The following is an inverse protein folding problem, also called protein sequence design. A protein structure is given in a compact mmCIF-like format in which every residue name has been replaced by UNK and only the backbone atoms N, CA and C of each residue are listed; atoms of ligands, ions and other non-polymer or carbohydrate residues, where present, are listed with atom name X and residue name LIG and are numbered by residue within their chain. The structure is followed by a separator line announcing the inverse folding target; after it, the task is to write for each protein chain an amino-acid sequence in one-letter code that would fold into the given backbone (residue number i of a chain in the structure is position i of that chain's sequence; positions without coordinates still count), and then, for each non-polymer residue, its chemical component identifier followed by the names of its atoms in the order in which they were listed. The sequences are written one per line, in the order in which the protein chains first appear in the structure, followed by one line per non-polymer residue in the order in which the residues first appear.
data_IF_337054765050
#
_entry.id   IF_337054765050
#
_cell.length_a   1.000
_cell.length_b   1.000
_cell.length_c   1.000
_cell.angle_alpha   90.00
_cell.angle_beta   90.00
_cell.angle_gamma   90.00
#
_symmetry.space_group_name_H-M   'P 1'
#
loop_
_entity.id
_entity.type
_entity.pdbx_description
1 polymer ?
#
# COMPACT_ATOMS: atom_id res chain seq x y z
N UNK A 1 5.46 -4.58 -0.28
CA UNK A 1 4.25 -4.40 1.61
C UNK A 1 3.28 -4.85 0.81
N UNK A 2 3.17 -5.85 1.73
CA UNK A 2 1.84 -6.56 1.16
C UNK A 2 0.50 -6.01 1.17
N UNK A 3 0.20 -4.91 1.94
CA UNK A 3 -0.75 -4.08 1.92
C UNK A 3 -1.09 -3.26 0.68
N UNK A 4 0.13 -2.67 0.27
CA UNK A 4 -0.26 -1.87 -1.07
C UNK A 4 -0.55 -2.71 -2.20
N UNK A 5 -0.28 -3.98 -2.53
CA UNK A 5 -0.73 -5.17 -2.92
C UNK A 5 -2.39 -5.61 -3.30
N UNK A 6 -2.72 -5.61 -2.01
CA UNK A 6 -3.80 -5.65 -1.73
C UNK A 6 -4.51 -4.37 -2.34
N UNK A 7 -4.48 -3.44 -1.60
CA UNK A 7 -4.77 -2.28 -1.93
C UNK A 7 -4.71 -1.87 -3.40
N UNK A 8 -4.11 -2.05 -4.32
CA UNK A 8 -4.04 -1.88 -5.72
C UNK A 8 -4.92 -3.13 -6.36
N UNK A 9 -4.87 -4.31 -6.11
CA UNK A 9 -5.87 -5.41 -6.13
C UNK A 9 -7.87 -4.81 -5.97
N UNK A 10 -7.60 -4.69 -4.71
CA UNK A 10 -9.07 -4.12 -4.26
C UNK A 10 -9.70 -2.70 -5.18
N UNK A 11 -8.46 -1.65 -5.41
CA UNK A 11 -8.85 -0.79 -6.07
C UNK A 11 -8.97 -0.96 -8.03
N UNK A 12 -8.50 -2.21 -7.74
CA UNK A 12 -8.70 -2.45 -9.38
C UNK A 12 -9.74 -2.89 -9.38
N UNK A 13 -10.90 -4.31 -8.44
CA UNK A 13 -11.53 -4.53 -8.69
C UNK A 13 -13.03 -3.59 -8.57
N UNK A 14 -12.74 -3.22 -7.23
CA UNK A 14 -13.65 -2.07 -6.98
C UNK A 14 -14.54 -0.89 -8.14
N UNK A 15 -12.98 0.03 -8.44
CA UNK A 15 -13.57 0.51 -9.57
C UNK A 15 -13.98 1.78 -8.53
N UNK A 16 -15.21 2.34 -9.38
CA UNK A 16 -15.45 3.65 -8.62
C UNK A 16 -16.86 2.83 -7.40
N UNK A 17 -17.22 2.10 -7.81
CA UNK A 17 -18.18 1.35 -7.04
C UNK A 17 -18.52 1.69 -5.54
N UNK A 18 -19.88 1.87 -5.46
CA UNK A 18 -20.07 2.36 -3.96
C UNK A 18 -19.89 1.05 -2.85
N UNK A 19 -18.86 0.83 -1.97
CA UNK A 19 -19.00 -0.17 -0.75
C UNK A 19 -20.58 0.21 0.42
N UNK A 20 -21.23 -1.01 0.17
CA UNK A 20 -22.73 -0.79 1.26
C UNK A 20 -22.39 -0.95 2.75
N UNK A 21 -21.07 -1.49 2.50
CA UNK A 21 -21.12 -1.57 4.55
C UNK A 21 -19.73 -1.63 4.80
N UNK A 22 -18.92 -1.14 5.86
CA UNK A 22 -17.97 -1.30 6.26
C UNK A 22 -17.56 -2.74 6.89
N UNK A 23 -18.55 -3.64 7.21
CA UNK A 23 -18.30 -4.78 8.01
C UNK A 23 -18.72 -6.04 7.29
N UNK A 24 -18.76 -5.63 5.71
CA UNK A 24 -18.50 -7.09 4.65
C UNK A 24 -17.41 -7.26 4.49
N UNK A 25 -16.93 -8.57 4.70
CA UNK A 25 -15.36 -8.80 4.18
C UNK A 25 -15.41 -9.06 3.30
N UNK A 26 -15.56 -8.27 2.04
CA UNK A 26 -15.52 -8.61 1.01
C UNK A 26 -13.96 -8.39 -0.14
N UNK A 27 -13.40 -7.41 0.75
CA UNK A 27 -12.31 -6.51 0.26
C UNK A 27 -11.43 -6.55 1.27
N UNK A 28 -9.85 -6.99 0.98
CA UNK A 28 -8.71 -6.91 2.02
C UNK A 28 -8.74 -5.83 2.39
N UNK A 29 -8.27 -4.69 1.99
CA UNK A 29 -7.81 -3.21 2.51
C UNK A 29 -9.39 -2.57 2.87
N UNK A 30 -10.30 -2.41 1.79
CA UNK A 30 -11.03 -0.97 1.67
C UNK A 30 -12.12 -1.32 2.83
N UNK A 31 -12.66 -2.78 2.97
CA UNK A 31 -13.89 -2.74 4.18
C UNK A 31 -13.09 -2.52 5.54
N UNK A 32 -11.86 -2.44 5.73
CA UNK A 32 -10.86 -2.02 6.66
C UNK A 32 -11.27 -0.75 6.81
N UNK A 33 -11.33 0.49 6.29
CA UNK A 33 -11.59 1.81 5.89
C UNK A 33 -12.80 2.23 7.02
N UNK A 34 -12.42 3.86 7.58
CA UNK A 34 -13.61 4.07 8.35
C UNK A 34 -14.89 4.38 7.20
N UNK A 35 -16.09 4.36 7.50
CA UNK A 35 -17.07 4.26 6.60
C UNK A 35 -17.30 5.66 5.65
N UNK A 36 -16.78 6.76 5.67
CA UNK A 36 -16.45 7.67 5.37
C UNK A 36 -15.97 7.47 3.91
N UNK A 37 -14.85 6.91 3.97
CA UNK A 37 -14.60 6.35 2.60
C UNK A 37 -15.11 5.30 1.29
N UNK A 38 -16.73 4.96 1.95
CA UNK A 38 -17.18 4.00 0.82
C UNK A 38 -17.94 4.59 -0.31
N UNK A 39 -17.79 5.81 -0.18
CA UNK A 39 -18.06 6.54 -1.24
C UNK A 39 -17.33 6.99 -2.31
N UNK A 40 -15.58 6.46 -1.81
CA UNK A 40 -14.54 7.19 -2.18
C UNK A 40 -14.24 6.56 -4.09
N UNK A 41 -14.44 7.43 -4.95
CA UNK A 41 -13.79 6.59 -6.44
C UNK A 41 -12.62 6.23 -6.27
N UNK A 42 -12.41 5.67 -7.81
CA UNK A 42 -11.04 4.93 -8.06
C UNK A 42 -9.84 5.35 -8.05
N UNK A 43 -9.95 6.69 -8.19
CA UNK A 43 -8.47 8.01 -8.30
C UNK A 43 -8.55 7.94 -6.46
N UNK A 44 -9.15 8.32 -5.61
CA UNK A 44 -9.05 8.22 -4.33
C UNK A 44 -8.34 7.10 -3.49
N UNK A 45 -9.06 5.54 -4.04
CA UNK A 45 -8.88 4.17 -4.01
C UNK A 45 -7.54 4.28 -4.24
N UNK A 46 -6.65 4.54 -5.78
CA UNK A 46 -5.41 4.09 -5.99
C UNK A 46 -4.47 5.31 -5.30
N UNK A 47 -4.81 6.54 -4.69
CA UNK A 47 -4.25 7.25 -4.08
C UNK A 47 -3.92 6.95 -2.37
N UNK A 48 -5.10 6.24 -1.94
CA UNK A 48 -4.70 5.66 -0.85
C UNK A 48 -3.82 4.08 -0.71
N UNK A 49 -3.84 3.27 -2.45
CA UNK A 49 -3.02 2.11 -2.31
C UNK A 49 -1.59 2.82 -2.51
N UNK A 50 -1.72 4.00 -3.30
CA UNK A 50 0.04 4.46 -2.99
C UNK A 50 0.31 5.26 -1.86
N UNK A 51 -0.14 5.32 -1.03
CA UNK A 51 0.28 5.63 0.45
C UNK A 51 1.22 4.50 1.17
N UNK A 52 0.14 3.32 0.92
CA UNK A 52 0.92 2.74 1.35
C UNK A 52 2.65 1.74 1.17
N UNK A 53 2.70 1.72 -0.87
CA UNK A 53 4.06 1.87 -0.91
C UNK A 53 4.63 3.09 -0.84
N UNK A 54 4.15 4.40 -0.41
CA UNK A 54 5.01 5.58 0.39
C UNK A 54 5.46 4.76 1.26
N UNK A 55 4.87 4.51 2.38
CA UNK A 55 5.70 4.15 3.77
C UNK A 55 6.35 3.33 3.53
N UNK A 56 6.39 1.97 2.82
CA UNK A 56 6.70 0.95 2.66
C UNK A 56 8.36 1.52 2.28
N UNK A 57 8.56 2.43 1.20
CA UNK A 57 9.66 2.86 0.97
C UNK A 57 10.52 3.91 2.15
N UNK A 58 9.71 4.21 2.95
CA UNK A 58 10.52 4.84 3.90
C UNK A 58 11.09 3.81 5.31
N UNK A 59 10.32 2.86 5.48
CA UNK A 59 10.59 2.42 6.14
C UNK A 59 11.68 0.80 5.70
N UNK A 60 11.79 0.79 4.50
CA UNK A 60 12.59 0.07 3.86
C UNK A 60 14.47 0.62 3.67
N UNK A 61 14.67 1.58 4.18
CA UNK A 61 16.32 2.16 4.51
C UNK A 61 16.07 2.27 6.01
N UNK A 62 15.20 1.64 7.06
CA UNK A 62 14.89 1.91 8.16
C UNK A 62 15.15 2.99 8.78
N UNK A 63 14.52 4.10 7.91
CA UNK A 63 13.59 5.53 8.56
C UNK A 63 12.54 5.46 9.19
N UNK A 64 12.80 6.24 10.17
CA UNK A 64 11.32 7.08 11.04
C UNK A 64 10.00 6.96 10.16
N UNK A 65 9.07 6.20 10.46
CA UNK A 65 7.77 6.82 9.21
C UNK A 65 6.97 7.69 9.74
N UNK A 66 7.55 8.95 9.53
CA UNK A 66 6.87 10.50 9.62
C UNK A 66 6.01 10.58 8.73
N UNK A 67 4.65 10.30 8.85
CA UNK A 67 3.33 10.12 7.86
C UNK A 67 3.21 11.85 7.67
N UNK A 68 3.04 12.61 6.47
CA UNK A 68 2.44 13.35 6.42
C UNK A 68 1.21 13.96 5.54
N UNK A 69 0.24 12.71 5.41
CA UNK A 69 -1.20 13.27 5.55
C UNK A 69 -2.29 12.59 6.16
N UNK A 70 -2.96 12.39 6.24
CA UNK A 70 -3.83 11.46 6.77
C UNK A 70 -3.81 10.19 6.42
N UNK A 71 -4.13 9.90 5.08
CA UNK A 71 -3.78 8.59 4.05
C UNK A 71 -2.50 7.86 4.63
N UNK A 72 -1.80 8.44 5.03
CA UNK A 72 0.00 7.81 5.26
C UNK A 72 -0.41 7.00 6.70
N UNK A 73 -0.44 8.23 7.72
CA UNK A 73 -1.37 7.66 9.09
C UNK A 73 -2.06 6.32 8.56
N UNK A 74 -3.14 6.04 8.30
CA UNK A 74 -4.01 5.37 7.63
C UNK A 74 -3.35 4.05 7.26
N UNK A 75 -2.54 4.22 6.52
CA UNK A 75 -1.49 3.13 6.00
C UNK A 75 -1.02 2.71 7.21
N UNK A 76 -0.04 3.76 8.25
CA UNK A 76 0.80 3.11 9.14
C UNK A 76 0.05 2.33 9.91
N UNK A 77 -1.22 2.87 10.96
CA UNK A 77 -2.16 2.23 11.32
C UNK A 77 -2.56 1.03 10.88
N UNK A 78 -2.88 0.38 9.52
CA UNK A 78 -3.07 -0.70 9.28
C UNK A 78 -1.90 -1.53 9.55
N UNK A 79 -0.76 -1.40 8.89
CA UNK A 79 0.37 -1.74 9.23
C UNK A 79 0.83 -2.25 10.49
N UNK A 80 0.71 -1.81 11.23
CA UNK A 80 0.85 -1.83 12.75
C UNK A 80 -0.14 -2.99 13.31
N UNK A 81 -1.46 -2.91 12.50
CA UNK A 81 -2.18 -3.83 13.02
C UNK A 81 -2.27 -5.07 12.26
N UNK A 82 -1.51 -5.61 11.65
CA UNK A 82 -1.02 -6.16 10.63
C UNK A 82 0.00 -7.41 11.05
N UNK A 83 0.74 -6.35 11.71
CA UNK A 83 2.52 -6.65 12.46
C UNK A 83 2.58 -8.10 13.13
N UNK A 84 1.29 -8.30 13.94
CA UNK A 84 1.68 -9.33 15.13
C UNK A 84 1.43 -10.73 14.08
N UNK A 85 0.69 -10.66 13.02
CA UNK A 85 0.09 -11.91 12.31
C UNK A 85 1.02 -11.99 11.34
N UNK A 86 1.87 -10.93 11.23
CA UNK A 86 3.16 -11.13 10.21
C UNK A 86 4.37 -11.58 10.60
N UNK A 87 4.13 -11.39 11.80
CA UNK A 87 5.39 -12.02 12.98
C UNK A 87 5.02 -13.03 13.26
N UNK A 88 4.32 -13.98 13.51
CA UNK A 88 3.72 -15.19 13.56
C UNK A 88 3.77 -16.31 12.42
N UNK A 89 3.87 -15.31 11.26
CA UNK A 89 3.46 -16.39 10.05
C UNK A 89 5.00 -16.69 9.49
N UNK A 90 6.18 -15.88 10.15
CA UNK A 90 7.62 -15.84 9.64
C UNK A 90 7.88 -17.48 9.82
N UNK A 91 8.70 -18.11 9.30
CA UNK A 91 9.02 -19.36 9.87
C UNK A 91 10.18 -19.48 10.60
N UNK A 92 10.58 -20.08 11.78
CA UNK A 92 11.35 -19.81 12.33
C UNK A 92 12.36 -19.79 12.64
N UNK A 93 13.44 -20.25 11.10
CA UNK A 93 14.54 -19.63 10.57
C UNK A 93 14.75 -18.67 10.32
N UNK A 94 13.55 -17.65 10.29
CA UNK A 94 13.85 -15.91 9.71
C UNK A 94 14.93 -15.44 10.82
N UNK A 95 15.85 -14.50 9.82
CA UNK A 95 16.63 -13.94 10.64
C UNK A 95 16.22 -12.69 11.75
N UNK A 96 14.94 -12.32 11.94
CA UNK A 96 14.01 -12.23 12.58
C UNK A 96 14.52 -12.17 14.21
N UNK A 97 13.85 -13.84 13.75
CA UNK A 97 14.04 -14.46 15.43
C UNK A 97 15.73 -14.75 15.51
N UNK A 98 16.33 -13.85 15.42
CA UNK A 98 18.18 -13.76 15.51
C UNK A 98 18.52 -12.36 16.09
N UNK A 99 17.83 -11.93 15.81
CA UNK A 99 17.71 -10.20 16.34
C UNK A 99 18.03 -10.54 18.12
N UNK A 100 18.74 -9.75 18.52
CA UNK A 100 18.68 -9.40 19.68
C UNK A 100 17.68 -8.50 20.32
N UNK A 101 16.90 -9.11 21.05
CA UNK A 101 16.06 -7.80 22.40
C UNK A 101 16.57 -6.72 22.99
N UNK A 102 15.78 -5.78 22.14
CA UNK A 102 16.54 -4.27 22.63
C UNK A 102 15.17 -4.39 24.24
N UNK A 103 15.44 -3.12 24.95
CA UNK A 103 14.48 -2.59 25.25
C UNK A 103 13.80 -1.44 25.50
N UNK A 104 14.18 -0.93 24.07
CA UNK A 104 13.17 0.14 23.09
C UNK A 104 12.51 -0.78 22.26
N UNK A 105 12.17 -1.73 22.27
CA UNK A 105 11.22 -2.88 21.51
C UNK A 105 9.90 -2.26 22.34
N UNK A 106 9.28 -1.87 21.05
CA UNK A 106 7.72 -1.24 21.13
C UNK A 106 7.13 -2.89 21.48
N UNK A 107 5.71 -2.35 22.48
CA UNK A 107 5.36 -3.35 22.19
C UNK A 107 3.80 -2.79 20.98
N UNK A 108 3.68 -4.09 20.27
CA UNK A 108 2.56 -3.70 19.22
C UNK A 108 1.39 -2.07 19.11
N UNK A 109 1.54 -2.51 20.71
CA UNK A 109 0.12 -1.50 21.12
C UNK A 109 0.94 -0.09 21.67
N UNK A 110 2.00 -0.05 22.32
CA UNK A 110 2.79 1.13 22.65
C UNK A 110 3.04 1.95 21.05
N UNK A 111 3.70 0.83 20.33
CA UNK A 111 3.91 1.10 18.90
C UNK A 111 2.90 2.56 17.90
N UNK A 112 1.14 2.32 18.24
CA UNK A 112 0.66 3.05 17.94
C UNK A 112 0.95 4.36 18.51
N UNK A 113 1.11 4.26 20.21
CA UNK A 113 0.91 5.54 20.80
C UNK A 113 2.29 6.26 20.39
N UNK A 114 3.46 5.46 19.98
CA UNK A 114 4.52 6.24 19.83
C UNK A 114 5.11 7.18 18.35
N UNK A 115 3.99 6.22 17.29
CA UNK A 115 4.10 6.62 15.50
C UNK A 115 3.53 7.43 15.54
N UNK A 116 2.33 7.69 15.86
CA UNK A 116 1.21 8.52 15.72
C UNK A 116 1.29 9.71 16.23
N UNK A 117 1.41 11.15 15.43
CA UNK A 117 1.34 12.65 16.05
C UNK A 117 -0.62 13.12 16.87
N UNK A 118 -1.33 12.00 16.66
CA UNK A 118 -2.35 11.76 17.66
C UNK A 118 -2.88 10.87 16.78
N UNK A 119 -4.12 10.68 17.72
CA UNK A 119 -5.29 9.41 17.32
C UNK A 119 -6.66 9.81 16.38
N UNK A 120 -6.41 11.14 16.18
CA UNK A 120 -7.93 11.44 15.77
C UNK A 120 -8.29 10.57 14.79
N UNK A 121 -7.64 10.11 13.94
CA UNK A 121 -8.17 9.41 12.78
C UNK A 121 -9.21 8.16 12.99
N UNK A 122 -8.76 7.85 14.35
CA UNK A 122 -9.32 6.55 14.57
C UNK A 122 -10.65 6.75 15.31
N UNK A 123 -11.11 8.15 15.86
CA UNK A 123 -12.47 8.43 15.96
C UNK A 123 -13.61 8.37 14.72
N UNK A 124 -12.92 8.39 13.06
CA UNK A 124 -13.40 8.13 12.07
C UNK A 124 -14.23 6.84 12.04
N UNK A 125 -13.95 5.57 13.16
CA UNK A 125 -14.63 4.52 12.99
C UNK A 125 -15.64 4.30 14.42
N UNK A 126 -15.45 5.31 15.07
CA UNK A 126 -16.83 5.34 15.89
C UNK A 126 -18.32 5.93 15.35
N UNK A 127 -19.37 5.62 15.03
CA UNK A 127 -20.38 6.01 14.33
C UNK A 127 -21.04 6.74 15.23
N UNK A 128 -20.82 6.90 16.46
CA UNK A 128 -21.42 8.50 17.81
C UNK A 128 -20.93 9.20 17.03
N UNK A 129 -19.58 9.50 16.78
CA UNK A 129 -19.00 10.38 16.25
C UNK A 129 -19.09 11.00 14.72
N UNK A 130 -20.07 10.51 14.33
CA UNK A 130 -20.48 10.69 12.63
C UNK A 130 -20.76 12.47 12.96
N UNK A 131 -19.61 12.92 11.57
CA UNK A 131 -19.54 13.98 11.21
C UNK A 131 -18.49 14.78 11.66
N UNK A 132 -17.45 13.99 12.59
CA UNK A 132 -16.42 14.32 13.06
C UNK A 132 -15.25 15.10 12.28
N UNK A 133 -15.86 14.55 11.28
CA UNK A 133 -14.71 14.97 10.03
C UNK A 133 -14.79 16.14 9.56
N UNK A 134 -15.78 16.97 9.51
CA UNK A 134 -16.07 18.01 8.85
C UNK A 134 -15.72 19.36 10.05
N UNK A 135 -14.42 20.08 9.42
CA UNK A 135 -14.22 20.35 10.06
C UNK A 135 -14.89 22.53 10.92
N UNK A 136 -16.38 22.66 10.07
CA UNK A 136 -17.19 23.27 10.58
C UNK A 136 -18.23 22.50 11.63
N UNK A 137 -18.00 21.18 11.84
CA UNK A 137 -19.15 20.68 12.74
C UNK A 137 -18.17 21.10 14.44
N UNK A 138 -18.78 21.34 14.98
CA UNK A 138 -18.96 21.82 16.83
C UNK A 138 -18.02 21.16 17.58
N UNK A 139 -18.39 19.98 17.60
CA UNK A 139 -17.70 18.46 17.99
C UNK A 139 -15.80 18.44 17.99
N UNK A 140 -15.95 18.82 16.07
CA UNK A 140 -14.41 18.73 15.20
C UNK A 140 -13.55 20.08 16.53
N UNK A 141 -14.12 21.04 15.91
CA UNK A 141 -13.53 22.77 16.43
C UNK A 141 -13.48 22.47 17.99
N UNK A 142 -14.29 21.86 18.86
CA UNK A 142 -14.07 21.62 20.30
C UNK A 142 -13.15 20.74 20.48
N UNK A 143 -12.42 19.66 19.45
CA UNK A 143 -11.18 18.76 19.63
C UNK A 143 -10.31 19.25 19.04
N UNK A 144 -10.12 19.80 18.09
CA UNK A 144 -8.65 20.44 17.71
C UNK A 144 -8.83 19.43 16.27
N UNK A 145 -9.77 18.23 16.13
CA UNK A 145 -9.53 17.77 14.86
C UNK A 145 -8.87 17.86 13.58
N UNK A 146 -9.41 19.13 12.89
CA UNK A 146 -8.80 19.60 12.02
C UNK A 146 -9.75 19.00 10.64
N UNK A 147 -9.38 18.76 9.29
CA UNK A 147 -10.14 18.67 7.99
C UNK A 147 -10.02 17.02 7.93
N UNK A 148 -10.32 15.92 8.13
CA UNK A 148 -10.61 14.66 8.14
C UNK A 148 -11.61 14.24 7.01
N UNK A 149 -12.36 15.25 6.52
CA UNK A 149 -13.00 14.12 5.29
C UNK A 149 -12.38 13.99 4.23
N UNK A 150 -12.55 12.94 3.55
CA UNK A 150 -11.99 11.56 2.92
C UNK A 150 -11.25 12.78 1.67
N UNK A 151 -11.62 13.60 0.96
CA UNK A 151 -11.36 14.81 0.19
C UNK A 151 -9.87 15.35 0.92
N UNK A 152 -10.06 14.73 2.31
CA UNK A 152 -8.48 15.82 2.50
C UNK A 152 -7.43 15.33 3.05
N UNK A 153 -7.53 13.94 2.65
CA UNK A 153 -6.70 13.05 3.33
C UNK A 153 -5.27 13.08 2.45
N UNK A 154 -5.14 13.52 1.53
CA UNK A 154 -3.62 13.58 1.42
C UNK A 154 -3.39 14.72 0.46
N UNK A 155 -3.67 16.10 1.60
CA UNK A 155 -3.27 17.16 1.84
C UNK A 155 -1.97 16.96 2.58
N UNK A 156 -1.16 17.53 2.85
CA UNK A 156 -0.05 17.56 3.58
C UNK A 156 -0.36 18.23 4.77
N UNK A 157 0.41 17.79 5.92
CA UNK A 157 0.16 18.39 7.19
C UNK A 157 0.66 19.30 7.34
N UNK A 158 0.27 20.79 7.89
CA UNK A 158 1.42 21.87 8.21
C UNK A 158 2.09 22.46 6.86
N UNK A 159 3.55 22.24 7.29
CA UNK A 159 4.28 22.49 6.50
C UNK A 159 4.85 21.30 5.37
N UNK A 160 4.54 20.21 5.84
CA UNK A 160 5.33 18.87 4.86
C UNK A 160 4.68 19.65 3.68
N UNK A 161 5.92 19.13 2.88
CA UNK A 161 5.82 19.12 1.53
C UNK A 161 5.36 17.41 0.90
N UNK A 162 4.41 17.57 -0.35
CA UNK A 162 4.05 16.40 -0.97
C UNK A 162 5.04 15.50 -1.45
N UNK A 163 5.19 14.32 -0.54
CA UNK A 163 5.61 13.07 -1.16
C UNK A 163 6.21 13.59 -2.62
N UNK A 164 7.23 13.42 -3.26
CA UNK A 164 7.82 12.92 -4.77
C UNK A 164 6.59 12.29 -5.47
N UNK A 165 6.08 12.67 -6.41
CA UNK A 165 4.78 11.57 -6.83
C UNK A 165 5.86 10.16 -8.02
N UNK A 166 7.03 10.75 -8.09
CA UNK A 166 7.65 9.97 -9.24
C UNK A 166 8.44 8.64 -7.91
N UNK A 167 8.36 8.80 -6.62
CA UNK A 167 9.14 7.62 -5.84
C UNK A 167 8.47 6.56 -5.95
N UNK A 168 9.15 5.02 -6.77
CA UNK A 168 8.11 3.77 -6.86
C UNK A 168 7.17 3.54 -7.52
N UNK A 169 7.05 4.41 -8.62
CA UNK A 169 5.75 4.01 -9.88
C UNK A 169 5.62 2.44 -10.05
N UNK A 170 4.52 2.09 -9.79
CA UNK A 170 3.75 0.53 -10.10
C UNK A 170 3.20 0.91 -11.81
N UNK A 171 3.70 0.96 -12.72
CA UNK A 171 3.29 1.58 -14.16
C UNK A 171 1.88 0.07 -14.25
N UNK A 172 1.29 0.45 -14.29
CA UNK A 172 -0.13 -0.57 -14.91
C UNK A 172 0.01 -1.46 -16.19
N UNK A 173 0.93 -1.32 -16.64
CA UNK A 173 1.66 -2.33 -17.77
C UNK A 173 2.38 -2.93 -18.18
N UNK A 174 2.69 -3.13 -16.64
CA UNK A 174 3.84 -4.44 -16.86
C UNK A 174 3.22 -5.58 -15.94
N UNK A 175 2.86 -6.09 -16.55
CA UNK A 175 2.17 -8.05 -15.51
C UNK A 175 3.28 -8.07 -14.90
N UNK A 176 3.06 -8.00 -13.53
CA UNK A 176 3.41 -8.94 -12.36
C UNK A 176 3.25 -10.49 -12.97
N UNK A 177 3.93 -11.45 -12.90
CA UNK A 177 3.40 -12.78 -13.96
C UNK A 177 2.31 -13.28 -12.14
N UNK A 178 1.57 -13.18 -12.38
CA UNK A 178 0.45 -13.55 -11.06
C UNK A 178 1.26 -15.00 -10.38
N UNK A 179 1.63 -14.78 -9.34
CA UNK A 179 2.11 -16.21 -8.80
C UNK A 179 0.90 -16.01 -7.68
N UNK A 180 -0.53 -16.28 -8.00
CA UNK A 180 -1.34 -16.94 -6.89
C UNK A 180 -1.53 -18.65 -6.58
N UNK A 181 -0.80 -18.48 -5.50
CA UNK A 181 -0.65 -19.37 -4.42
C UNK A 181 -2.08 -19.27 -3.66
N UNK A 182 -3.37 -20.16 -3.97
CA UNK A 182 -4.24 -19.44 -3.43
C UNK A 182 -3.76 -20.62 -1.87
N UNK A 183 -5.22 -20.50 -0.93
CA UNK A 183 -4.69 -20.98 -0.01
C UNK A 183 -5.99 -22.31 -0.01
N UNK A 184 -5.61 -23.83 0.67
CA UNK A 184 -6.14 -24.36 0.34
C UNK A 184 -8.00 -23.92 1.09
N UNK A 185 -8.75 -24.41 -0.08
CA UNK A 185 -10.53 -24.35 0.73
C UNK A 185 -10.21 -25.30 1.39
N UNK A 186 -10.89 -25.82 2.76
CA UNK A 186 -11.66 -27.06 3.76
C UNK A 186 -12.88 -27.48 3.16
N UNK A 187 -12.25 -28.55 2.51
CA UNK A 187 -12.89 -30.10 2.71
C UNK A 187 -13.88 -29.97 1.69
N UNK A 188 -14.06 -30.69 0.66
CA UNK A 188 -15.13 -32.30 0.28
C UNK A 188 -14.68 -33.02 -1.23
N UNK A 189 -14.36 -34.07 -0.55
CA UNK A 189 -14.12 -35.33 -1.06
C UNK A 189 -14.87 -35.37 -2.94
N UNK A 190 -14.49 -35.30 -3.52
CA UNK A 190 -14.63 -35.98 -5.26
C UNK A 190 -13.30 -36.34 -5.78
N UNK A 191 -13.45 -38.33 -5.65
CA UNK A 191 -12.18 -38.69 -6.31
C UNK A 191 -12.61 -38.14 -7.92
N UNK A 192 -11.32 -37.87 -8.53
CA UNK A 192 -11.32 -38.25 -10.43
C UNK A 192 -9.70 -39.09 -10.27
N UNK A 193 -9.90 -40.25 -11.11
CA UNK A 193 -8.73 -40.94 -11.76
C UNK A 193 -7.98 -40.03 -12.96
N UNK A 194 -6.99 -40.19 -13.37
CA UNK A 194 -6.22 -40.57 -14.68
C UNK A 194 -5.62 -39.24 -15.43
N UNK A 195 -4.42 -39.54 -15.28
CA UNK A 195 -3.38 -39.94 -16.91
C UNK A 195 -2.41 -38.39 -17.24
N UNK A 196 -1.56 -38.74 -17.57
CA UNK A 196 -0.40 -38.16 -17.64
C UNK A 196 0.42 -37.22 -18.55
N UNK A 197 1.24 -36.42 -18.28
CA UNK A 197 2.76 -35.80 -18.99
C UNK A 197 2.58 -35.16 -19.93
N UNK A 198 3.52 -33.85 -19.76
CA UNK A 198 4.20 -33.20 -21.26
C UNK A 198 3.39 -32.04 -22.18
N UNK A 199 3.67 -30.95 -21.93
CA UNK A 199 5.60 -30.62 -22.67
C UNK A 199 6.07 -28.99 -22.26
N UNK A 200 6.89 -28.99 -21.24
CA UNK A 200 7.41 -27.67 -21.47
C UNK A 200 8.02 -27.12 -22.85
N UNK A 201 7.48 -25.65 -22.91
CA UNK A 201 8.06 -24.68 -24.29
C UNK A 201 9.11 -24.11 -24.15
N UNK A 202 10.43 -24.16 -24.49
CA UNK A 202 11.73 -23.88 -24.28
C UNK A 202 11.54 -22.53 -25.34
N UNK A 203 11.61 -21.72 -25.47
CA UNK A 203 12.10 -20.58 -26.81
C UNK A 203 13.20 -19.98 -26.46
N UNK A 204 14.15 -20.20 -27.13
CA UNK A 204 15.42 -19.73 -27.72
C UNK A 204 15.10 -18.26 -28.50
N UNK A 205 16.27 -17.06 -28.65
CA UNK A 205 16.01 -16.18 -29.46
C UNK A 205 16.81 -16.64 -30.40
N UNK A 206 16.49 -15.95 -31.74
CA UNK A 206 16.93 -16.25 -32.99
C UNK A 206 18.27 -14.76 -33.20
N UNK A 207 19.42 -15.43 -33.92
CA UNK A 207 20.52 -14.37 -34.22
C UNK A 207 20.53 -14.44 -35.40
N UNK A 208 20.54 -13.34 -36.51
CA UNK A 208 20.85 -13.31 -37.79
C UNK A 208 20.94 -11.69 -38.67
N UNK A 209 21.89 -11.05 -39.02
CA UNK A 209 23.24 -10.76 -39.25
C UNK A 209 23.38 -9.28 -39.64
N UNK A 210 24.29 -8.54 -39.27
CA UNK A 210 25.58 -7.97 -39.98
C UNK A 210 24.91 -6.32 -40.73
N UNK A 211 25.58 -5.48 -40.58
CA UNK A 211 26.60 -4.57 -41.72
C UNK A 211 27.20 -3.66 -40.95
N UNK A 212 28.51 -3.46 -41.86
CA UNK A 212 29.87 -2.76 -41.62
C UNK A 212 29.83 -1.29 -40.80
N UNK A 213 30.76 -1.14 -40.26
CA UNK A 213 31.16 0.24 -40.37
C UNK A 213 32.01 1.30 -41.04
N UNK A 214 31.95 2.39 -40.87
CA UNK A 214 32.81 3.39 -41.02
C UNK A 214 33.09 4.28 -39.92
N UNK A 215 34.46 4.82 -39.99
CA UNK A 215 34.92 5.77 -38.53
C UNK A 215 35.22 6.69 -39.57
N UNK A 216 35.32 7.67 -38.14
CA UNK A 216 36.03 8.85 -38.39
C UNK A 216 35.59 9.92 -38.65
N UNK A 217 36.16 11.46 -38.30
CA UNK A 217 35.34 12.91 -38.68
C UNK A 217 35.08 13.58 -37.51
N UNK A 218 36.38 13.99 -36.50
CA UNK A 218 36.39 15.08 -35.98
C UNK A 218 35.98 16.47 -36.51
N UNK A 219 35.37 17.63 -35.83
CA UNK A 219 35.51 19.07 -36.21
C UNK A 219 34.80 19.44 -35.17
N UNK A 220 35.49 20.74 -34.23
CA UNK A 220 34.96 21.68 -33.29
C UNK A 220 34.26 22.59 -34.56
N UNK A 221 33.99 23.32 -33.54
CA UNK A 221 33.41 24.98 -33.42
C UNK A 221 31.38 25.47 -33.66
N UNK A 222 30.70 26.10 -32.66
CA UNK A 222 30.86 27.40 -32.50
C UNK A 222 29.33 28.21 -32.92
N UNK A 223 29.17 27.86 -31.68
CA UNK A 223 27.32 28.88 -31.25
C UNK A 223 27.76 30.10 -32.15
N UNK A 224 26.09 30.83 -33.28
CA UNK A 224 26.18 32.33 -32.78
C UNK A 224 25.42 32.58 -31.90
N UNK A 225 25.07 33.90 -31.78
CA UNK A 225 24.22 34.82 -30.70
C UNK A 225 22.60 35.38 -30.87
#
# INVERSE_FOLDING_TARGET
MFLADQAYDDAHHLGDRFLPDANATTWEVFDRLPPLTGTADHRWRRRMARAFDDLAADLTPGKWPGPTCTAEEMALHLAIEDAPTHLEDRPSTDLHHTLPEHGDDCGWDDCSDLLFQDHDLLMLFDPKLSGIADPQDPANQSMGVGDLRAAAWFAPFGSHSVRDPWRGLRWWGAAAPSCAMRPPSRGLSAQFTGCPSSTCCSTQPEAGPASRGVSAGSAEAKVPA
#
